data_IF_562368511570
#
_entry.id   IF_562368511570
#
_cell.length_a   1.000
_cell.length_b   1.000
_cell.length_c   1.000
_cell.angle_alpha   90.00
_cell.angle_beta   90.00
_cell.angle_gamma   90.00
#
_symmetry.space_group_name_H-M   'P 1'
#
loop_
_entity.id
_entity.type
_entity.pdbx_description
1 polymer ?
#
# COMPACT_ATOMS: atom_id res chain seq x y z
N UNK A 1 -52.00 19.88 28.92
CA UNK A 1 -51.98 18.25 28.50
C UNK A 1 -50.79 18.27 27.27
N UNK A 2 -49.54 18.39 27.73
CA UNK A 2 -48.36 18.66 26.88
C UNK A 2 -48.20 17.79 26.26
N UNK A 3 -47.36 17.45 25.12
CA UNK A 3 -46.65 16.25 24.85
C UNK A 3 -45.43 16.91 23.79
N UNK A 4 -44.03 16.59 24.53
CA UNK A 4 -43.31 16.67 24.26
C UNK A 4 -42.58 16.21 23.26
N UNK A 5 -41.56 16.32 22.02
CA UNK A 5 -41.43 15.71 21.19
C UNK A 5 -39.70 15.47 21.52
N UNK A 6 -39.56 14.14 21.56
CA UNK A 6 -38.29 13.59 21.30
C UNK A 6 -36.70 14.26 21.49
N UNK A 7 -35.95 14.58 22.49
CA UNK A 7 -35.10 15.29 21.95
C UNK A 7 -33.75 14.02 21.73
N UNK A 8 -33.71 13.17 21.13
CA UNK A 8 -32.60 11.74 21.34
C UNK A 8 -32.03 11.51 19.30
N UNK A 9 -32.55 12.33 18.45
CA UNK A 9 -31.47 12.08 17.27
C UNK A 9 -30.81 12.97 16.87
N UNK A 10 -30.35 14.19 17.19
CA UNK A 10 -29.73 15.34 17.32
C UNK A 10 -27.96 15.06 17.51
N UNK A 11 -27.58 14.22 18.30
CA UNK A 11 -26.24 14.43 19.19
C UNK A 11 -25.57 13.17 18.60
N UNK A 12 -26.04 12.12 18.13
CA UNK A 12 -25.38 10.93 17.64
C UNK A 12 -24.64 10.98 16.57
N UNK A 13 -25.59 12.30 15.74
CA UNK A 13 -25.16 12.76 13.98
C UNK A 13 -24.01 13.54 14.44
N UNK A 14 -24.43 14.47 15.92
CA UNK A 14 -23.36 15.56 15.89
C UNK A 14 -21.74 14.68 16.17
N UNK A 15 -21.87 13.75 17.38
CA UNK A 15 -20.57 13.07 17.83
C UNK A 15 -19.80 12.19 16.24
N UNK A 16 -20.94 11.62 15.30
CA UNK A 16 -19.55 11.31 14.12
C UNK A 16 -19.42 11.92 13.24
N UNK A 17 -19.74 13.61 13.41
CA UNK A 17 -19.21 14.43 12.57
C UNK A 17 -17.54 15.32 12.81
N UNK A 18 -17.78 14.81 14.90
CA UNK A 18 -16.37 15.30 15.19
C UNK A 18 -15.27 14.32 15.27
N UNK A 19 -15.48 13.09 15.25
CA UNK A 19 -14.27 12.05 14.78
C UNK A 19 -14.28 12.20 13.34
N UNK A 20 -14.61 12.09 12.48
CA UNK A 20 -14.36 12.06 10.91
C UNK A 20 -12.86 13.05 10.56
N UNK A 21 -13.33 14.93 11.69
CA UNK A 21 -11.98 15.50 11.54
C UNK A 21 -10.64 14.87 11.63
N UNK A 22 -10.26 14.07 11.67
CA UNK A 22 -9.01 13.77 11.84
C UNK A 22 -7.95 13.61 10.79
N UNK A 23 -8.29 12.74 9.70
CA UNK A 23 -8.47 11.94 8.48
C UNK A 23 -8.27 13.32 7.36
N UNK A 24 -7.55 14.37 6.76
CA UNK A 24 -7.73 14.34 5.58
C UNK A 24 -7.81 13.47 4.23
N UNK A 25 -8.80 13.46 3.69
CA UNK A 25 -8.79 12.58 2.45
C UNK A 25 -7.47 12.78 1.65
N UNK A 26 -7.32 11.36 1.09
CA UNK A 26 -6.09 11.23 -0.13
C UNK A 26 -6.85 12.51 -1.46
N UNK A 27 -7.87 12.31 -1.55
CA UNK A 27 -8.50 13.39 -2.49
C UNK A 27 -8.54 14.82 -2.06
N UNK A 28 -8.72 15.37 -0.87
CA UNK A 28 -8.32 16.85 -0.08
C UNK A 28 -6.79 17.16 -0.39
N UNK A 29 -5.92 16.11 0.19
CA UNK A 29 -4.81 16.35 -0.48
C UNK A 29 -4.02 16.82 -1.89
N UNK A 30 -4.80 15.64 -2.83
CA UNK A 30 -4.59 16.30 -4.02
C UNK A 30 -5.03 17.27 -4.47
N UNK A 31 -6.37 17.78 -4.21
CA UNK A 31 -6.94 18.94 -4.68
C UNK A 31 -5.99 20.17 -3.87
N UNK A 32 -5.26 20.06 -2.71
CA UNK A 32 -5.00 21.26 -2.25
C UNK A 32 -2.74 20.78 -3.16
N UNK A 33 -2.27 19.75 -3.76
CA UNK A 33 -1.26 20.14 -4.03
C UNK A 33 -2.07 20.40 -5.45
N UNK A 34 -2.66 20.19 -5.78
CA UNK A 34 -3.21 20.49 -7.26
C UNK A 34 -3.24 22.22 -7.66
N UNK A 35 -3.90 22.69 -6.42
CA UNK A 35 -4.15 24.32 -6.57
C UNK A 35 -2.64 24.88 -5.85
N UNK A 36 -1.78 24.44 -4.83
CA UNK A 36 -0.34 25.04 -5.12
C UNK A 36 0.65 25.05 -6.28
N UNK A 37 0.46 23.96 -6.86
CA UNK A 37 1.10 24.07 -8.59
C UNK A 37 0.24 24.38 -9.22
N UNK A 38 -0.88 24.91 -9.14
CA UNK A 38 -1.71 26.29 -10.11
C UNK A 38 -0.96 27.29 -9.60
N UNK A 39 -0.54 27.73 -8.25
CA UNK A 39 -0.15 29.18 -7.94
C UNK A 39 1.06 29.39 -8.41
N UNK A 40 1.94 28.25 -8.17
CA UNK A 40 3.44 28.05 -8.42
C UNK A 40 3.76 28.28 -10.30
N UNK A 41 2.94 27.99 -10.82
CA UNK A 41 2.91 27.57 -12.75
C UNK A 41 2.21 29.11 -13.45
N UNK A 42 2.05 29.51 -12.05
CA UNK A 42 1.39 31.15 -12.98
C UNK A 42 2.62 31.67 -13.61
N UNK A 43 3.46 31.65 -13.34
CA UNK A 43 4.90 33.05 -13.24
C UNK A 43 5.60 32.54 -14.87
N UNK A 44 5.17 31.19 -15.59
CA UNK A 44 6.71 31.13 -16.16
C UNK A 44 5.66 29.97 -17.19
N UNK A 45 5.88 30.40 -18.73
CA UNK A 45 3.99 29.36 -19.57
C UNK A 45 4.51 28.18 -19.45
N UNK A 46 3.48 27.50 -19.46
CA UNK A 46 3.20 26.12 -18.86
C UNK A 46 3.61 25.52 -20.09
N UNK A 47 4.68 24.52 -20.43
CA UNK A 47 4.59 23.61 -21.47
C UNK A 47 3.64 22.09 -20.54
N UNK A 48 2.84 21.63 -21.46
CA UNK A 48 1.85 20.72 -20.87
C UNK A 48 2.74 19.01 -20.41
N UNK A 49 4.17 19.06 -19.68
CA UNK A 49 5.14 17.99 -19.41
C UNK A 49 4.71 16.78 -19.16
N UNK A 50 2.84 16.79 -18.44
CA UNK A 50 2.75 15.63 -18.28
C UNK A 50 1.89 14.81 -18.86
N UNK A 51 1.58 15.54 -20.36
CA UNK A 51 0.72 14.40 -21.35
C UNK A 51 2.03 13.75 -21.94
N UNK A 52 3.20 13.95 -22.02
CA UNK A 52 4.51 13.55 -22.59
C UNK A 52 5.02 12.09 -22.11
N UNK A 53 4.92 12.62 -20.54
CA UNK A 53 5.85 11.62 -19.76
C UNK A 53 5.57 10.66 -19.68
N UNK A 54 4.44 9.93 -19.99
CA UNK A 54 4.43 8.89 -19.77
C UNK A 54 5.05 7.55 -20.30
N UNK A 55 5.89 7.28 -20.85
CA UNK A 55 6.79 6.41 -21.29
C UNK A 55 8.25 6.31 -21.32
N UNK A 56 8.61 8.09 -20.63
CA UNK A 56 10.20 7.88 -19.72
C UNK A 56 10.74 7.52 -18.44
N UNK A 57 9.84 8.26 -17.47
CA UNK A 57 10.26 8.10 -15.97
C UNK A 57 9.53 6.73 -15.27
N UNK A 58 10.65 5.93 -14.90
CA UNK A 58 10.49 4.67 -14.09
C UNK A 58 11.06 4.88 -13.07
N UNK A 59 10.20 4.36 -11.70
CA UNK A 59 11.00 4.83 -10.22
C UNK A 59 11.91 3.25 -10.53
N UNK A 60 11.99 2.24 -11.36
CA UNK A 60 13.24 1.31 -11.22
C UNK A 60 14.16 1.45 -12.31
N UNK A 61 14.35 3.03 -12.41
CA UNK A 61 15.48 3.43 -13.05
C UNK A 61 16.38 4.31 -12.01
N UNK A 62 17.47 4.04 -11.89
CA UNK A 62 18.51 5.10 -10.64
C UNK A 62 18.79 6.15 -10.95
N UNK A 63 19.40 6.29 -12.88
CA UNK A 63 19.94 7.27 -12.85
C UNK A 63 18.62 8.16 -13.18
N UNK A 64 17.16 8.34 -13.36
CA UNK A 64 16.10 8.70 -12.57
C UNK A 64 16.04 9.14 -11.96
N UNK A 65 16.32 8.51 -10.77
CA UNK A 65 16.04 8.84 -9.31
C UNK A 65 16.89 9.85 -8.87
N UNK A 66 18.37 9.76 -9.83
CA UNK A 66 19.39 10.42 -9.30
C UNK A 66 18.89 12.24 -9.83
N UNK A 67 18.67 11.65 -11.37
CA UNK A 67 18.08 13.27 -12.02
C UNK A 67 16.95 14.16 -10.99
N UNK A 68 16.51 13.74 -10.51
CA UNK A 68 14.94 13.95 -9.35
C UNK A 68 15.97 14.71 -8.16
N UNK A 69 16.59 13.95 -8.00
CA UNK A 69 17.21 14.69 -7.01
C UNK A 69 18.02 15.52 -6.58
N UNK A 70 18.46 15.79 -8.33
CA UNK A 70 19.21 17.55 -8.76
C UNK A 70 18.47 18.45 -9.06
N UNK A 71 17.34 18.35 -9.28
CA UNK A 71 15.84 18.98 -10.24
C UNK A 71 16.29 20.76 -9.28
N UNK A 72 16.67 21.37 -10.10
CA UNK A 72 16.10 22.82 -9.98
C UNK A 72 15.18 23.43 -9.20
N UNK A 73 13.54 22.73 -9.95
CA UNK A 73 12.42 22.92 -9.55
C UNK A 73 11.82 21.82 -8.84
N UNK A 74 11.99 22.34 -7.83
CA UNK A 74 11.97 21.35 -6.23
C UNK A 74 10.50 20.92 -5.98
N UNK A 75 9.22 21.57 -6.28
CA UNK A 75 7.98 21.52 -6.47
C UNK A 75 7.31 20.49 -7.46
N UNK A 76 8.02 20.66 -8.62
CA UNK A 76 7.59 19.66 -9.35
C UNK A 76 8.64 18.50 -9.27
N UNK A 77 9.83 18.41 -9.03
CA UNK A 77 10.60 17.14 -8.40
C UNK A 77 9.61 16.57 -7.03
N UNK A 78 9.06 17.15 -6.37
CA UNK A 78 7.99 16.74 -5.05
C UNK A 78 6.67 15.79 -5.67
N UNK A 79 6.57 16.57 -7.24
CA UNK A 79 4.96 16.47 -7.43
C UNK A 79 4.95 14.99 -8.35
N UNK A 80 6.41 14.84 -9.00
CA UNK A 80 6.78 13.91 -9.79
C UNK A 80 6.99 12.71 -9.10
N UNK A 81 7.92 12.38 -7.66
CA UNK A 81 8.03 11.71 -6.97
C UNK A 81 6.62 10.49 -6.49
N UNK A 82 6.04 12.07 -5.70
CA UNK A 82 4.17 11.52 -5.16
C UNK A 82 3.85 11.04 -6.18
N UNK A 83 3.85 11.33 -7.22
CA UNK A 83 2.63 10.73 -8.32
C UNK A 83 3.29 9.42 -8.99
N UNK A 84 4.67 9.16 -9.32
CA UNK A 84 4.71 7.93 -9.50
C UNK A 84 4.84 7.06 -8.37
N UNK A 85 5.00 7.00 -6.87
CA UNK A 85 4.87 6.52 -6.06
C UNK A 85 3.55 6.11 -5.73
N UNK A 86 2.18 6.77 -5.68
CA UNK A 86 1.33 6.64 -5.99
C UNK A 86 0.59 6.11 -6.90
N UNK A 87 1.34 5.88 -7.85
CA UNK A 87 0.95 4.65 -9.31
C UNK A 87 1.04 3.40 -8.80
N UNK A 88 2.60 3.71 -8.31
CA UNK A 88 3.16 2.42 -7.50
C UNK A 88 2.27 1.46 -6.44
N UNK A 89 1.67 2.21 -5.49
CA UNK A 89 0.85 1.95 -4.70
C UNK A 89 -0.60 1.61 -5.09
N UNK A 90 -1.34 2.23 -6.12
CA UNK A 90 -2.06 2.00 -6.59
C UNK A 90 -1.84 0.18 -7.37
N UNK A 91 -1.37 0.17 -8.07
CA UNK A 91 -1.24 -1.15 -8.84
C UNK A 91 -0.77 -2.16 -7.27
N UNK A 92 -0.14 -1.97 -6.39
CA UNK A 92 0.09 -2.81 -5.29
C UNK A 92 -1.30 -3.23 -4.24
N UNK A 93 -2.12 -1.90 -4.06
CA UNK A 93 -3.27 -2.22 -3.83
C UNK A 93 -4.34 -3.49 -4.86
N UNK A 94 -3.77 -3.47 -5.90
CA UNK A 94 -4.66 -4.90 -7.01
C UNK A 94 -3.94 -6.10 -6.27
N UNK A 95 -2.21 -5.63 -6.16
CA UNK A 95 -1.16 -7.43 -6.11
C UNK A 95 -1.03 -7.67 -5.21
N UNK A 96 -0.56 -6.58 -4.12
CA UNK A 96 0.14 -6.80 -3.04
C UNK A 96 -0.39 -5.87 -1.62
N UNK A 97 -1.24 -6.62 -0.79
CA UNK A 97 -1.96 -5.82 0.10
C UNK A 97 -1.06 -5.10 1.09
N UNK A 98 0.37 -5.93 1.68
CA UNK A 98 0.74 -5.78 2.46
C UNK A 98 1.73 -4.37 1.85
N UNK A 99 2.14 -4.69 0.81
CA UNK A 99 3.10 -3.79 0.36
C UNK A 99 2.09 -1.95 -0.08
N UNK A 100 0.62 -2.37 -0.37
CA UNK A 100 -0.18 -1.05 -0.85
C UNK A 100 -0.50 -0.40 0.93
N UNK A 101 -0.65 -1.14 1.71
CA UNK A 101 -0.78 -0.49 2.75
C UNK A 101 0.64 -0.04 3.65
N UNK A 102 1.58 -0.54 3.63
CA UNK A 102 2.81 -0.11 4.42
C UNK A 102 3.28 1.23 3.39
N UNK A 103 3.25 1.46 2.07
CA UNK A 103 3.94 2.70 1.27
C UNK A 103 2.65 3.51 1.24
N UNK A 104 1.16 3.42 1.28
CA UNK A 104 0.57 4.23 1.39
C UNK A 104 0.70 5.25 2.40
N UNK A 105 0.43 4.25 4.09
CA UNK A 105 0.27 5.31 5.08
C UNK A 105 1.80 6.07 5.26
N UNK A 106 2.97 5.52 4.37
CA UNK A 106 4.16 6.37 4.77
C UNK A 106 4.28 7.59 3.55
N UNK A 107 3.76 7.44 2.21
CA UNK A 107 3.71 8.47 1.57
C UNK A 107 2.62 9.22 1.84
N UNK A 108 1.38 8.78 2.38
CA UNK A 108 0.28 10.22 3.14
C UNK A 108 0.86 10.66 4.26
N UNK A 109 1.56 10.01 5.35
CA UNK A 109 2.58 11.01 6.49
C UNK A 109 3.57 11.39 5.90
N UNK A 110 4.76 11.18 5.08
CA UNK A 110 5.21 12.40 4.27
C UNK A 110 4.69 13.39 3.63
N UNK A 111 3.73 13.24 2.99
CA UNK A 111 2.54 14.19 2.47
C UNK A 111 1.86 15.43 2.85
N UNK A 112 1.42 14.75 4.02
CA UNK A 112 0.40 15.25 5.35
C UNK A 112 1.80 15.95 6.39
N UNK A 113 2.71 15.75 6.67
CA UNK A 113 3.94 16.83 6.75
C UNK A 113 4.32 17.94 6.04
N UNK A 114 4.25 17.38 5.04
CA UNK A 114 4.68 18.55 4.00
C UNK A 114 3.68 19.96 3.58
N UNK A 115 2.62 19.53 3.97
CA UNK A 115 1.62 20.02 3.66
C UNK A 115 1.36 20.77 4.91
N UNK A 116 1.58 20.19 5.88
CA UNK A 116 1.77 21.09 7.25
C UNK A 116 2.54 22.39 7.15
N UNK A 117 3.84 22.51 6.35
CA UNK A 117 4.92 23.26 6.35
C UNK A 117 5.78 22.44 7.79
N UNK A 118 5.95 21.83 8.24
CA UNK A 118 7.07 20.81 8.85
C UNK A 118 7.81 19.87 8.50
N UNK A 119 8.02 19.99 7.02
CA UNK A 119 9.47 19.46 6.27
C UNK A 119 9.51 20.61 4.58
N UNK A 120 10.68 20.83 4.46
CA UNK A 120 11.08 21.24 3.41
C UNK A 120 10.78 20.64 2.02
N UNK A 121 11.15 21.66 1.05
CA UNK A 121 10.85 20.55 -0.14
C UNK A 121 12.54 19.90 -0.70
N UNK A 122 13.53 19.62 0.36
CA UNK A 122 14.98 19.03 0.17
C UNK A 122 14.36 18.08 1.58
N UNK A 123 13.57 18.37 2.41
CA UNK A 123 13.88 16.61 3.32
C UNK A 123 12.16 16.13 2.77
N UNK A 124 11.42 16.93 2.01
CA UNK A 124 10.42 15.98 1.59
C UNK A 124 10.48 15.25 0.13
N UNK A 125 11.36 15.59 -0.29
CA UNK A 125 12.30 14.69 -1.64
C UNK A 125 13.23 14.03 -1.07
N UNK A 126 13.68 13.83 -0.32
CA UNK A 126 14.40 12.45 0.09
C UNK A 126 13.85 11.56 1.01
N UNK A 127 12.27 11.73 1.87
CA UNK A 127 12.07 10.76 1.99
C UNK A 127 10.96 10.06 0.93
N UNK A 128 10.78 10.52 0.37
CA UNK A 128 10.17 10.57 -1.05
C UNK A 128 11.19 9.20 -2.03
N UNK A 129 12.34 9.51 -2.04
CA UNK A 129 13.09 8.89 -2.57
C UNK A 129 13.84 7.83 -1.65
N UNK A 130 13.92 7.79 -0.63
CA UNK A 130 13.70 6.56 0.41
C UNK A 130 12.27 5.73 0.15
N UNK A 131 11.46 6.26 -0.27
CA UNK A 131 10.39 5.21 -0.51
C UNK A 131 10.56 4.63 -1.83
N UNK A 132 10.99 5.66 -2.72
CA UNK A 132 11.28 5.13 -4.17
C UNK A 132 12.30 3.71 -4.16
N UNK A 133 13.24 3.80 -3.61
CA UNK A 133 14.82 2.71 -3.36
C UNK A 133 13.95 2.04 -2.58
N UNK A 134 13.02 1.83 -1.24
CA UNK A 134 12.37 0.67 -0.72
C UNK A 134 11.45 -0.09 -1.80
N UNK A 135 10.68 0.54 -2.65
CA UNK A 135 10.02 -0.13 -3.64
C UNK A 135 10.63 -1.09 -4.44
N UNK A 136 11.65 0.12 -5.12
CA UNK A 136 12.68 -1.06 -6.09
C UNK A 136 14.14 -2.42 -5.50
N UNK A 137 14.18 -2.25 -4.19
CA UNK A 137 14.55 -2.82 -3.58
C UNK A 137 13.88 -4.37 -3.14
N UNK A 138 12.35 -4.10 -2.98
CA UNK A 138 11.84 -4.81 -2.36
C UNK A 138 11.04 -5.72 -3.66
N UNK A 139 10.71 -5.07 -4.86
CA UNK A 139 11.28 -5.67 -6.22
C UNK A 139 12.19 -6.78 -6.43
N UNK A 140 13.49 -5.85 -6.82
CA UNK A 140 14.50 -6.97 -6.52
C UNK A 140 14.74 -8.11 -5.88
N UNK A 141 14.69 -8.00 -4.74
CA UNK A 141 14.72 -8.73 -3.49
C UNK A 141 13.34 -9.91 -4.28
N UNK A 142 12.68 -9.83 -4.47
CA UNK A 142 11.23 -10.84 -4.80
C UNK A 142 12.27 -11.53 -5.94
N UNK A 143 12.36 -10.58 -7.09
CA UNK A 143 13.28 -11.54 -7.79
C UNK A 143 14.95 -12.48 -7.69
N UNK A 144 15.41 -11.82 -6.45
CA UNK A 144 16.05 -12.83 -6.03
C UNK A 144 16.20 -13.84 -5.49
N UNK A 145 14.35 -14.27 -4.86
CA UNK A 145 14.06 -14.98 -4.41
C UNK A 145 13.66 -16.37 -5.56
N UNK A 146 13.68 -15.78 -6.47
CA UNK A 146 13.00 -16.41 -7.99
C UNK A 146 11.10 -16.45 -7.26
N UNK A 147 10.80 -15.64 -6.65
CA UNK A 147 9.08 -15.30 -6.77
C UNK A 147 8.55 -14.56 -7.62
N UNK A 148 7.46 -15.03 -7.87
CA UNK A 148 6.75 -14.46 -9.04
C UNK A 148 5.60 -13.53 -8.05
N UNK A 149 5.08 -12.43 -9.19
CA UNK A 149 4.42 -11.77 -8.38
C UNK A 149 3.65 -12.04 -7.38
N UNK A 150 2.80 -13.17 -7.56
CA UNK A 150 1.53 -14.13 -6.53
C UNK A 150 2.38 -14.42 -5.65
N UNK A 151 3.21 -15.38 -5.54
CA UNK A 151 4.19 -15.90 -4.33
C UNK A 151 5.12 -14.70 -3.51
N UNK A 152 5.76 -13.56 -4.10
CA UNK A 152 6.11 -12.28 -3.82
C UNK A 152 4.91 -11.83 -2.77
N UNK A 153 3.29 -11.66 -2.91
CA UNK A 153 2.35 -11.06 -2.44
C UNK A 153 2.07 -12.11 -0.98
N UNK A 154 2.02 -13.49 -0.87
CA UNK A 154 2.12 -14.02 -0.28
C UNK A 154 3.27 -14.38 1.14
N UNK A 155 4.44 -13.92 0.58
CA UNK A 155 5.49 -14.24 1.14
C UNK A 155 5.48 -12.58 1.83
N UNK A 156 5.22 -11.71 1.52
CA UNK A 156 5.37 -10.46 2.28
C UNK A 156 3.89 -10.75 3.21
N UNK A 157 2.63 -11.23 3.17
CA UNK A 157 1.86 -11.89 4.35
C UNK A 157 2.15 -12.59 4.62
N UNK A 158 2.93 -13.39 4.49
CA UNK A 158 3.66 -14.39 6.28
C UNK A 158 4.63 -13.50 6.90
N UNK A 159 5.72 -12.78 5.94
CA UNK A 159 6.22 -12.35 7.11
C UNK A 159 6.12 -10.70 7.36
N UNK A 160 5.03 -10.36 7.24
CA UNK A 160 4.36 -9.17 7.88
C UNK A 160 4.48 -8.87 9.48
N UNK A 161 4.48 -9.82 10.38
CA UNK A 161 4.90 -10.21 11.58
C UNK A 161 6.52 -10.23 11.70
N UNK A 162 7.48 -9.16 11.76
CA UNK A 162 8.85 -9.12 11.63
C UNK A 162 9.71 -9.81 12.45
N UNK A 163 9.05 -10.56 13.64
CA UNK A 163 9.24 -11.52 14.68
C UNK A 163 9.75 -12.93 13.49
N UNK A 164 8.37 -13.12 12.79
CA UNK A 164 8.91 -14.47 11.91
C UNK A 164 10.38 -14.63 10.93
N UNK A 165 10.55 -13.46 10.56
CA UNK A 165 11.93 -13.42 9.80
C UNK A 165 12.92 -13.98 10.89
N UNK A 166 13.11 -14.18 12.07
CA UNK A 166 13.97 -14.42 13.18
C UNK A 166 14.19 -16.03 13.40
N UNK A 167 12.78 -16.80 13.16
CA UNK A 167 12.55 -17.82 12.92
C UNK A 167 12.73 -18.94 11.73
N UNK A 168 12.69 -18.51 11.12
CA UNK A 168 12.75 -18.81 9.70
C UNK A 168 13.85 -18.57 8.82
N UNK A 169 15.21 -19.58 8.32
CA UNK A 169 15.50 -19.18 7.15
C UNK A 169 15.01 -18.89 5.97
N UNK A 170 15.55 -17.63 5.16
CA UNK A 170 14.59 -17.64 3.83
C UNK A 170 14.01 -18.57 2.85
N UNK A 171 14.60 -19.76 2.55
CA UNK A 171 14.66 -20.79 1.86
C UNK A 171 13.30 -21.59 2.63
N UNK A 172 13.10 -21.80 3.52
CA UNK A 172 12.24 -21.84 4.64
C UNK A 172 10.92 -21.40 3.95
N UNK A 173 10.97 -20.14 4.45
CA UNK A 173 9.86 -19.02 4.09
C UNK A 173 9.80 -19.14 2.78
N UNK A 174 10.40 -19.42 1.54
CA UNK A 174 10.17 -19.52 0.50
C UNK A 174 9.70 -20.88 0.08
N UNK A 175 9.67 -22.14 0.73
CA UNK A 175 9.28 -23.46 0.81
C UNK A 175 7.53 -23.33 1.18
N UNK A 176 7.86 -22.58 2.29
CA UNK A 176 6.53 -22.49 3.31
C UNK A 176 5.23 -21.62 2.15
N UNK A 177 5.68 -20.46 1.29
CA UNK A 177 5.17 -19.39 0.56
C UNK A 177 4.43 -20.18 -0.73
N UNK A 178 5.48 -21.14 -1.86
CA UNK A 178 5.12 -22.01 -2.57
C UNK A 178 4.35 -22.85 -2.40
N UNK A 179 4.46 -23.76 -1.41
CA UNK A 179 3.67 -24.28 -1.39
C UNK A 179 1.81 -24.25 -0.35
N UNK A 180 2.30 -22.84 -0.05
CA UNK A 180 0.52 -22.26 0.34
C UNK A 180 0.08 -21.85 -0.75
N UNK A 181 0.85 -21.07 -1.79
CA UNK A 181 0.03 -20.59 -2.98
C UNK A 181 -0.51 -21.56 -4.00
N UNK A 182 0.23 -22.57 -4.10
CA UNK A 182 -0.15 -24.00 -4.64
C UNK A 182 -1.41 -24.53 -4.14
N UNK A 183 -1.34 -24.51 -2.77
CA UNK A 183 -2.34 -25.37 -2.29
C UNK A 183 -3.61 -24.21 -1.98
N UNK A 184 -3.60 -22.82 -2.21
CA UNK A 184 -4.50 -21.93 -2.52
C UNK A 184 -5.05 -21.66 -3.70
N UNK A 185 -4.45 -22.16 -5.20
CA UNK A 185 -4.61 -22.04 -6.17
C UNK A 185 -5.28 -23.68 -6.64
N UNK A 186 -5.14 -24.91 -5.81
CA UNK A 186 -5.86 -25.91 -5.88
C UNK A 186 -6.82 -25.58 -5.60
N UNK A 187 -7.70 -25.20 -4.64
CA UNK A 187 -9.00 -24.92 -3.60
C UNK A 187 -9.90 -23.79 -4.09
N UNK A 188 -9.32 -23.00 -5.14
CA UNK A 188 -9.77 -21.49 -5.57
C UNK A 188 -11.28 -22.01 -6.40
N UNK A 189 -12.25 -21.48 -5.63
CA UNK A 189 -13.45 -21.80 -6.35
C UNK A 189 -13.40 -20.28 -7.12
N UNK A 190 -14.42 -19.88 -8.48
CA UNK A 190 -14.71 -19.07 -8.77
C UNK A 190 -15.58 -17.83 -7.42
N UNK A 191 -16.74 -19.14 -6.64
CA UNK A 191 -17.42 -17.89 -6.29
C UNK A 191 -16.92 -18.22 -4.52
N UNK A 192 -15.27 -18.60 -4.32
CA UNK A 192 -14.99 -18.69 -2.97
C UNK A 192 -15.09 -17.24 -1.70
N UNK A 193 -15.40 -16.19 -2.54
CA UNK A 193 -15.00 -15.08 -2.14
C UNK A 193 -16.93 -15.19 -1.32
N UNK A 194 -17.31 -15.35 -1.97
CA UNK A 194 -18.95 -14.98 -1.97
C UNK A 194 -19.61 -16.32 -0.58
N UNK A 195 -19.15 -17.39 -0.96
CA UNK A 195 -19.62 -18.66 0.02
C UNK A 195 -18.76 -18.68 1.28
N UNK A 196 -19.71 -18.30 2.56
CA UNK A 196 -19.04 -18.61 3.86
C UNK A 196 -18.44 -19.97 3.86
N UNK A 197 -18.62 -21.16 3.54
CA UNK A 197 -18.49 -22.48 3.46
C UNK A 197 -17.04 -22.37 2.60
N UNK A 198 -16.38 -21.90 1.45
CA UNK A 198 -15.71 -22.22 0.59
C UNK A 198 -14.61 -20.71 1.31
N UNK A 199 -14.75 -19.85 2.23
CA UNK A 199 -13.96 -18.87 2.75
C UNK A 199 -13.30 -19.64 4.36
N UNK A 200 -14.27 -20.59 4.90
CA UNK A 200 -13.69 -21.37 6.08
C UNK A 200 -12.72 -22.51 5.44
N UNK A 201 -13.37 -22.86 4.19
CA UNK A 201 -12.53 -23.94 3.77
C UNK A 201 -11.02 -23.30 3.57
N UNK A 202 -10.56 -22.32 2.74
CA UNK A 202 -9.81 -21.61 2.72
C UNK A 202 -8.84 -21.48 4.17
N UNK A 203 -9.64 -20.62 4.80
CA UNK A 203 -9.47 -20.48 6.06
C UNK A 203 -8.68 -21.63 6.85
N UNK A 204 -8.85 -22.89 6.91
CA UNK A 204 -8.70 -24.13 7.42
C UNK A 204 -7.47 -25.14 6.85
N UNK A 205 -7.37 -24.46 5.04
CA UNK A 205 -6.38 -24.78 4.26
C UNK A 205 -5.03 -23.76 5.20
N UNK A 206 -5.17 -22.47 5.25
CA UNK A 206 -3.81 -21.65 5.78
C UNK A 206 -3.65 -22.19 7.13
N UNK A 207 -5.05 -22.35 7.73
CA UNK A 207 -4.38 -22.58 9.33
C UNK A 207 -3.46 -23.96 9.57
N UNK A 208 -4.15 -25.15 8.43
CA UNK A 208 -3.02 -26.46 8.80
C UNK A 208 -1.84 -26.04 8.22
N UNK A 209 -1.69 -25.27 7.26
CA UNK A 209 -0.32 -25.13 6.59
C UNK A 209 0.94 -24.34 7.89
N UNK A 210 0.19 -23.05 8.38
CA UNK A 210 1.03 -22.54 9.70
C UNK A 210 1.15 -23.18 10.39
N UNK A 211 0.40 -24.23 10.79
CA UNK A 211 0.16 -25.17 12.08
C UNK A 211 1.68 -26.74 11.38
N UNK A 212 1.61 -27.16 10.49
CA UNK A 212 2.65 -27.84 9.52
C UNK A 212 4.40 -27.69 9.85
N UNK A 213 4.23 -26.34 9.84
CA UNK A 213 5.33 -25.61 9.65
C UNK A 213 5.59 -25.07 11.21
N UNK A 214 4.98 -25.14 11.91
CA UNK A 214 5.42 -24.79 13.63
C UNK A 214 5.34 -22.84 13.44
N UNK A 215 4.51 -22.06 12.58
CA UNK A 215 4.28 -20.83 12.69
C UNK A 215 4.09 -20.44 14.12
N UNK A 216 4.81 -19.24 14.19
CA UNK A 216 4.61 -18.76 15.59
C UNK A 216 3.32 -18.27 15.76
N UNK A 217 3.10 -18.51 17.18
CA UNK A 217 1.14 -18.84 17.27
C UNK A 217 1.40 -16.99 17.54
N UNK A 218 2.25 -16.34 18.16
CA UNK A 218 1.72 -15.00 18.24
C UNK A 218 1.89 -14.28 16.55
N UNK A 219 1.98 -14.99 15.83
CA UNK A 219 1.82 -14.00 14.34
C UNK A 219 0.74 -14.85 13.86
N UNK A 220 0.38 -15.90 14.18
CA UNK A 220 -0.66 -16.86 13.41
C UNK A 220 -1.92 -16.22 12.62
N UNK A 221 -2.86 -15.28 13.66
CA UNK A 221 -3.80 -15.32 13.10
C UNK A 221 -3.80 -13.88 12.30
N UNK A 222 -3.11 -12.74 12.50
CA UNK A 222 -2.76 -11.98 11.89
C UNK A 222 -1.87 -11.98 10.47
N UNK A 223 -1.09 -13.20 10.50
CA UNK A 223 -0.58 -13.74 9.47
C UNK A 223 -1.82 -14.49 7.83
N UNK A 224 -2.71 -15.52 9.02
CA UNK A 224 -4.30 -15.59 8.41
C UNK A 224 -4.69 -14.95 7.72
N UNK A 225 -5.28 -13.42 8.64
CA UNK A 225 -6.04 -12.43 8.15
C UNK A 225 -5.42 -12.02 6.72
N UNK A 226 -4.20 -11.55 7.05
CA UNK A 226 -3.61 -10.85 5.75
C UNK A 226 -3.40 -11.95 4.84
N UNK A 227 -3.29 -13.11 4.75
CA UNK A 227 -3.30 -13.95 3.50
C UNK A 227 -4.36 -14.06 3.02
N UNK A 228 -5.60 -14.18 3.74
CA UNK A 228 -6.87 -14.43 3.94
C UNK A 228 -7.68 -12.74 2.80
N UNK A 229 -7.58 -11.65 3.25
CA UNK A 229 -7.37 -10.46 2.28
C UNK A 229 -6.25 -10.66 1.11
N UNK A 230 -5.20 -11.00 0.99
CA UNK A 230 -4.25 -10.89 -0.17
C UNK A 230 -5.38 -11.84 -1.02
N UNK A 231 -5.65 -12.80 -0.56
CA UNK A 231 -6.85 -14.60 -1.28
C UNK A 231 -7.62 -13.67 -2.01
N UNK A 232 -8.19 -12.63 -1.63
CA UNK A 232 -9.76 -11.70 -1.73
C UNK A 232 -9.03 -10.85 -3.27
N UNK A 233 -8.34 -10.04 -3.20
CA UNK A 233 -7.60 -9.54 -3.86
C UNK A 233 -7.16 -10.05 -5.38
N UNK A 234 -6.56 -11.25 -5.17
CA UNK A 234 -5.65 -12.48 -6.39
C UNK A 234 -7.17 -12.94 -6.97
N UNK A 235 -8.48 -12.95 -6.46
CA UNK A 235 -9.58 -13.31 -6.80
C UNK A 235 -10.60 -12.46 -7.59
N UNK A 236 -10.15 -11.13 -7.48
CA UNK A 236 -10.30 -9.86 -8.16
C UNK A 236 -9.62 -9.66 -9.54
N UNK A 237 -8.58 -10.17 -9.78
CA UNK A 237 -8.05 -9.40 -10.61
C UNK A 237 -7.82 -10.54 -11.79
N UNK A 238 -8.34 -12.14 -11.18
CA UNK A 238 -8.16 -13.31 -12.08
C UNK A 238 -9.37 -13.73 -12.41
#
# INVERSE_FOLDING_TARGET
RDRSPSRGLGDVYKRQRVEAKGKVSFREINGRINELLKQSIKSEGVINLFSDIKEEFSLFDSKFLEEVARMKERNFAVELLRRLIAEQVQLYQRTNTVRAEKFSEILSDAMSRYLKGMLTNEEVIEELLKIAREIVFGEKAGESLNLNSEELAFYDALTKPEAVKDFYSNDQLIAITRELTDALRRNKTIDWNMKESARAGMRRIVKRLLKKYDYPPAGQEDALNTIMEQCKKWNENN
#
